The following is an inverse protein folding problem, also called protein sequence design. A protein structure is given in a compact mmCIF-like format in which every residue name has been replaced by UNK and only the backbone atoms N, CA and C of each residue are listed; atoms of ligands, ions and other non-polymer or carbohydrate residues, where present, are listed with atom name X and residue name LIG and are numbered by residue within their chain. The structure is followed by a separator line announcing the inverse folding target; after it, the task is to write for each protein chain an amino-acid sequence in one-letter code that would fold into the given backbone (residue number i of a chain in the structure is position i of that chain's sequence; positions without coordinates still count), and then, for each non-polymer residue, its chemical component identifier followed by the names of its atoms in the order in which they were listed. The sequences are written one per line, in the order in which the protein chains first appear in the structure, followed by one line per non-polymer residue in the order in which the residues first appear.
data_IF_046240134296
#
_entry.id   IF_046240134296
#
_cell.length_a   1.000
_cell.length_b   1.000
_cell.length_c   1.000
_cell.angle_alpha   90.00
_cell.angle_beta   90.00
_cell.angle_gamma   90.00
#
_symmetry.space_group_name_H-M   'P 1'
#
loop_
_entity.id
_entity.type
_entity.pdbx_description
1 polymer ?
#
# COMPACT_ATOMS: atom_id res chain seq x y z
N UNK A 1 7.57 10.64 4.27
CA UNK A 1 7.07 9.43 4.93
C UNK A 1 7.11 8.21 4.63
N UNK A 2 7.38 7.38 5.22
CA UNK A 2 7.41 6.17 5.34
C UNK A 2 6.25 5.54 5.30
N UNK A 3 5.84 4.51 4.64
CA UNK A 3 4.28 3.77 5.00
C UNK A 3 4.46 2.48 5.88
N UNK A 4 3.15 2.63 6.76
CA UNK A 4 3.35 1.67 7.76
C UNK A 4 2.62 0.37 6.99
N UNK A 5 3.21 -0.61 7.41
CA UNK A 5 2.60 -1.82 6.82
C UNK A 5 2.22 -2.30 7.79
N UNK A 6 0.68 -3.63 7.60
CA UNK A 6 0.03 -4.64 8.54
C UNK A 6 -0.46 -5.49 8.18
N UNK A 7 -1.09 -6.18 9.17
CA UNK A 7 -1.76 -7.50 8.46
C UNK A 7 -2.63 -7.21 9.17
N UNK A 8 -4.42 -7.10 8.43
CA UNK A 8 -5.45 -7.13 8.74
C UNK A 8 -5.92 -8.64 9.25
N UNK A 9 -5.70 -9.38 9.54
CA UNK A 9 -5.90 -10.47 9.85
C UNK A 9 -5.23 -11.21 11.57
N UNK A 10 -3.80 -10.43 11.43
CA UNK A 10 -3.18 -10.72 12.24
C UNK A 10 -2.68 -9.67 13.47
N UNK A 11 -3.28 -9.01 14.42
CA UNK A 11 -2.72 -8.20 15.20
C UNK A 11 -1.66 -8.46 15.99
N UNK A 12 -0.88 -7.79 15.39
CA UNK A 12 0.75 -8.03 16.18
C UNK A 12 2.00 -7.34 15.36
N UNK A 13 2.14 -6.84 14.07
CA UNK A 13 2.28 -6.17 12.85
C UNK A 13 2.50 -4.78 13.10
N UNK A 14 3.07 -3.84 12.52
CA UNK A 14 3.30 -2.30 12.63
C UNK A 14 1.56 -1.45 12.63
N UNK A 15 0.96 -0.61 12.92
CA UNK A 15 0.61 0.12 12.54
C UNK A 15 -0.44 0.38 13.73
N UNK A 16 -1.02 1.63 14.10
CA UNK A 16 -1.61 2.19 14.93
C UNK A 16 -3.39 1.95 14.47
N UNK A 17 -4.09 1.36 15.98
CA UNK A 17 -5.86 1.18 16.08
C UNK A 17 -6.52 1.79 14.58
N UNK A 18 -5.78 3.31 14.72
CA UNK A 18 -6.34 4.17 13.56
C UNK A 18 -5.94 3.65 11.97
N UNK A 19 -4.74 3.42 12.25
CA UNK A 19 -4.23 3.46 10.88
C UNK A 19 -5.01 1.88 10.16
N UNK A 20 -5.01 1.03 10.88
CA UNK A 20 -5.49 -0.31 10.83
C UNK A 20 -7.35 0.01 10.27
N UNK A 21 -8.03 0.65 11.15
CA UNK A 21 -9.61 1.21 11.14
C UNK A 21 -9.80 2.02 9.60
N UNK A 22 -8.63 2.50 9.52
CA UNK A 22 -8.75 3.80 8.08
C UNK A 22 -8.74 2.68 7.29
N UNK A 23 -7.50 1.51 7.20
CA UNK A 23 -6.78 0.73 5.82
C UNK A 23 -8.71 -0.15 5.91
N UNK A 24 -8.55 -0.55 6.87
CA UNK A 24 -10.37 -1.50 6.94
C UNK A 24 -11.13 -1.02 6.23
N UNK A 25 -11.37 0.09 6.15
CA UNK A 25 -12.49 1.08 5.70
C UNK A 25 -12.51 1.46 4.32
N UNK A 26 -10.97 1.54 3.79
CA UNK A 26 -10.54 1.28 2.12
C UNK A 26 -10.39 0.14 1.33
N UNK A 27 -10.20 -0.51 1.87
CA UNK A 27 -10.23 -1.67 1.32
C UNK A 27 -11.10 -2.80 1.90
N UNK A 28 -12.08 -3.17 2.69
CA UNK A 28 -13.03 -3.95 2.95
C UNK A 28 -13.70 -4.27 1.91
N UNK A 29 -14.34 -3.08 1.35
CA UNK A 29 -15.13 -3.44 -0.16
C UNK A 29 -14.27 -4.19 -0.61
N UNK A 30 -13.28 -4.33 -1.35
CA UNK A 30 -12.60 -5.04 -2.13
C UNK A 30 -12.27 -6.64 -1.55
N UNK A 31 -11.66 -6.51 -0.05
CA UNK A 31 -11.59 -8.20 0.13
C UNK A 31 -12.75 -8.80 0.25
N UNK A 32 -14.19 -7.69 0.83
CA UNK A 32 -15.60 -8.27 0.39
C UNK A 32 -15.81 -9.32 -0.80
N UNK A 33 -15.39 -8.68 -1.61
CA UNK A 33 -15.99 -8.96 -3.05
C UNK A 33 -14.79 -10.43 -3.47
N UNK A 34 -14.01 -10.64 -3.22
CA UNK A 34 -13.18 -11.63 -3.18
C UNK A 34 -14.07 -12.82 -2.93
N UNK A 35 -13.97 -13.88 -3.84
CA UNK A 35 -13.84 -15.27 -3.43
C UNK A 35 -13.77 -16.22 -2.05
N UNK A 36 -14.57 -17.25 -1.51
CA UNK A 36 -14.25 -17.56 -0.24
C UNK A 36 -12.67 -17.85 -0.20
N UNK A 37 -12.09 -18.12 0.75
CA UNK A 37 -10.71 -18.68 0.63
C UNK A 37 -10.67 -20.26 0.44
N UNK A 38 -9.80 -21.02 -0.17
CA UNK A 38 -10.14 -22.17 -0.59
C UNK A 38 -9.95 -23.21 0.84
N UNK A 39 -9.25 -22.67 2.29
CA UNK A 39 -9.49 -23.09 3.27
C UNK A 39 -10.57 -22.73 4.23
N UNK A 40 -11.31 -22.11 3.70
CA UNK A 40 -12.47 -21.22 4.57
C UNK A 40 -12.15 -20.22 5.56
N UNK A 41 -10.87 -19.57 5.30
CA UNK A 41 -10.27 -18.15 6.65
C UNK A 41 -10.70 -17.05 5.36
N UNK A 42 -10.05 -16.08 6.23
CA UNK A 42 -9.93 -14.54 5.70
C UNK A 42 -8.16 -15.02 5.02
N UNK A 43 -8.08 -14.05 3.55
CA UNK A 43 -6.89 -14.39 2.56
C UNK A 43 -6.39 -13.32 3.63
N UNK A 44 -4.96 -13.98 3.77
CA UNK A 44 -3.87 -12.44 4.24
C UNK A 44 -3.81 -11.41 3.67
N UNK A 45 -4.06 -10.58 4.15
CA UNK A 45 -3.88 -9.27 3.66
C UNK A 45 -2.80 -8.01 4.56
N UNK A 46 -2.16 -7.84 3.64
CA UNK A 46 -1.36 -6.85 3.98
C UNK A 46 -1.49 -5.16 3.63
N UNK A 47 -1.05 -4.11 4.57
CA UNK A 47 -1.46 -2.98 4.06
C UNK A 47 -0.28 -1.97 4.34
N UNK A 48 0.28 -1.06 2.65
CA UNK A 48 1.14 0.01 3.77
C UNK A 48 0.19 1.27 3.49
N UNK A 49 0.29 1.70 4.06
CA UNK A 49 -0.39 3.13 4.29
C UNK A 49 0.26 4.41 4.59
N UNK A 50 0.08 5.76 3.98
CA UNK A 50 0.63 7.02 4.54
C UNK A 50 -0.91 8.16 4.51
N UNK A 51 -0.91 8.61 5.68
CA UNK A 51 -1.77 9.54 5.15
C UNK A 51 -1.19 11.29 5.47
N UNK A 52 -1.60 12.25 4.83
CA UNK A 52 -0.96 13.46 4.86
C UNK A 52 -2.05 14.73 5.54
N UNK A 53 -2.20 15.38 6.27
CA UNK A 53 -3.36 16.53 6.57
C UNK A 53 -2.55 17.60 5.73
N UNK A 54 -3.18 18.41 4.93
CA UNK A 54 -3.34 19.51 4.55
C UNK A 54 -4.68 20.60 3.84
N UNK A 55 -4.66 21.69 4.45
CA UNK A 55 -6.23 22.49 3.76
C UNK A 55 -7.46 21.77 4.25
N UNK A 56 -7.25 21.32 5.06
CA UNK A 56 -8.62 20.86 5.52
C UNK A 56 -9.20 19.43 5.18
N UNK A 57 -8.03 18.92 4.18
CA UNK A 57 -8.56 17.18 3.91
C UNK A 57 -7.11 16.45 4.60
N UNK A 58 -7.43 15.08 4.62
CA UNK A 58 -6.48 13.98 4.92
C UNK A 58 -6.03 13.62 3.57
N UNK A 59 -5.34 13.19 2.77
CA UNK A 59 -4.74 12.66 1.70
C UNK A 59 -4.27 11.24 2.44
N UNK A 60 -4.35 10.19 1.68
CA UNK A 60 -4.02 8.68 2.34
C UNK A 60 -4.18 7.95 1.13
N UNK A 61 -2.53 7.71 1.41
CA UNK A 61 -2.03 7.05 0.35
C UNK A 61 -2.09 4.98 1.14
N UNK A 62 -2.87 4.27 0.00
CA UNK A 62 -2.74 2.80 0.34
C UNK A 62 -2.32 1.73 -0.55
N UNK A 63 -1.73 0.73 -0.01
CA UNK A 63 -1.50 -0.25 -1.37
C UNK A 63 -1.78 -1.60 -0.78
N UNK A 64 -2.70 -2.18 -1.38
CA UNK A 64 -2.98 -3.65 -0.96
C UNK A 64 -2.22 -4.81 -1.41
N UNK A 65 -1.67 -5.66 -0.85
CA UNK A 65 -0.99 -7.42 -1.05
C UNK A 65 -2.30 -7.85 -0.11
N UNK A 66 -2.98 -9.12 -1.10
CA UNK A 66 -3.73 -10.12 -0.48
C UNK A 66 -3.04 -11.33 -1.36
N UNK A 67 -3.26 -12.29 -0.39
CA UNK A 67 -2.47 -13.55 -0.90
C UNK A 67 -3.81 -14.66 -1.06
N UNK A 68 -3.39 -15.00 -2.53
CA UNK A 68 -4.47 -15.93 -2.62
C UNK A 68 -3.71 -16.42 -4.13
N UNK A 69 -4.04 -17.57 -4.28
CA UNK A 69 -3.32 -18.31 -5.24
C UNK A 69 -4.56 -18.82 -6.60
N UNK A 70 -5.18 -17.79 -6.38
CA UNK A 70 -6.63 -18.27 -7.48
C UNK A 70 -6.78 -16.90 -8.41
N UNK A 71 -6.84 -16.15 -6.95
CA UNK A 71 -6.93 -14.65 -7.27
C UNK A 71 -6.00 -13.47 -6.94
N UNK A 72 -4.81 -13.53 -7.04
CA UNK A 72 -3.70 -12.56 -6.76
C UNK A 72 -3.99 -11.11 -7.01
N UNK A 73 -4.16 -10.86 -6.34
CA UNK A 73 -4.14 -8.65 -5.87
C UNK A 73 -2.91 -8.41 -6.44
N UNK A 74 -1.92 -8.68 -6.38
CA UNK A 74 -0.54 -8.14 -6.68
C UNK A 74 0.48 -9.63 -7.82
N UNK A 75 0.92 -8.72 -8.69
CA UNK A 75 1.42 -9.58 -10.25
C UNK A 75 2.99 -9.48 -9.67
N UNK A 76 3.56 -10.40 -10.54
CA UNK A 76 5.50 -10.46 -10.23
C UNK A 76 6.17 -9.25 -11.02
N UNK A 77 7.03 -8.29 -10.60
CA UNK A 77 7.68 -7.46 -11.05
C UNK A 77 7.98 -7.92 -12.56
N UNK A 78 7.68 -7.09 -13.47
CA UNK A 78 8.41 -7.00 -15.22
C UNK A 78 10.28 -7.52 -14.68
N UNK A 79 10.61 -8.47 -15.87
CA UNK A 79 12.00 -9.50 -15.50
C UNK A 79 12.65 -9.87 -13.94
N UNK A 80 11.03 -10.21 -13.42
CA UNK A 80 11.85 -10.83 -12.36
C UNK A 80 12.19 -12.39 -12.48
N UNK A 81 13.32 -12.99 -12.02
CA UNK A 81 13.77 -14.06 -12.33
C UNK A 81 14.18 -14.83 -10.90
N UNK A 82 14.44 -15.89 -11.16
CA UNK A 82 14.72 -16.62 -9.85
C UNK A 82 16.50 -16.41 -9.34
N UNK A 83 16.83 -15.76 -10.16
CA UNK A 83 18.53 -14.80 -9.90
C UNK A 83 18.15 -13.91 -9.25
N UNK A 84 17.31 -12.83 -9.54
CA UNK A 84 16.92 -11.43 -9.39
C UNK A 84 16.00 -11.04 -9.40
N UNK A 85 15.25 -11.84 -7.70
CA UNK A 85 13.81 -11.48 -7.54
C UNK A 85 13.83 -10.36 -7.06
N UNK A 86 12.77 -9.76 -7.30
CA UNK A 86 12.76 -8.29 -6.56
C UNK A 86 12.25 -8.32 -5.05
N UNK A 87 12.33 -7.62 -3.96
CA UNK A 87 11.06 -8.42 -2.68
C UNK A 87 10.14 -7.55 -3.05
N UNK A 88 10.00 -6.46 -3.93
CA UNK A 88 8.56 -5.78 -4.12
C UNK A 88 7.64 -6.67 -5.20
N UNK A 89 6.14 -6.34 -4.92
CA UNK A 89 4.90 -7.24 -6.22
C UNK A 89 4.32 -5.91 -6.45
N UNK A 90 3.84 -6.08 -7.74
CA UNK A 90 3.04 -4.69 -8.35
C UNK A 90 1.80 -5.09 -7.74
N UNK A 91 1.12 -4.23 -6.99
CA UNK A 91 0.02 -4.22 -6.44
C UNK A 91 -1.31 -3.07 -6.12
N UNK A 92 -2.70 -3.27 -6.43
CA UNK A 92 -3.30 -2.29 -6.23
C UNK A 92 -3.11 -0.87 -5.22
N UNK A 93 -3.11 -0.01 -5.78
CA UNK A 93 -3.45 1.41 -4.68
C UNK A 93 -3.99 2.25 -4.99
N UNK A 94 -4.78 2.89 -4.15
CA UNK A 94 -5.61 3.97 -3.89
C UNK A 94 -5.28 4.87 -3.02
N UNK A 95 -5.88 6.25 -3.78
CA UNK A 95 -6.12 7.38 -3.13
C UNK A 95 -7.25 8.05 -2.21
N UNK A 96 -7.12 8.32 -0.97
CA UNK A 96 -8.76 8.81 -0.67
C UNK A 96 -8.20 9.37 -0.11
N UNK A 97 -9.10 11.39 -0.43
CA UNK A 97 -9.08 12.85 -0.23
C UNK A 97 -10.12 12.78 0.85
N UNK A 98 -10.25 12.83 2.10
CA UNK A 98 -11.10 12.65 3.03
C UNK A 98 -11.35 14.78 4.21
N UNK A 99 -12.46 14.97 3.73
CA UNK A 99 -12.38 16.29 4.40
C UNK A 99 -12.64 16.27 5.72
N UNK A 100 -11.86 17.31 6.60
CA UNK A 100 -11.97 17.35 7.82
C UNK A 100 -12.84 18.15 8.52
N UNK A 101 -13.33 18.84 7.57
CA UNK A 101 -14.45 19.79 7.46
C UNK A 101 -16.27 19.34 7.48
N UNK A 102 -16.25 18.38 7.02
CA UNK A 102 -17.21 17.84 6.53
C UNK A 102 -17.85 17.74 5.47
N UNK A 103 -16.96 18.09 4.44
CA UNK A 103 -17.33 17.62 3.17
C UNK A 103 -17.16 16.44 2.59
N UNK A 104 -17.05 16.20 1.40
CA UNK A 104 -17.16 15.10 0.48
C UNK A 104 -15.96 14.07 0.57
N UNK A 105 -16.00 12.69 1.13
CA UNK A 105 -14.88 11.71 0.80
C UNK A 105 -14.82 11.23 -0.70
N UNK A 106 -13.69 11.63 -1.40
CA UNK A 106 -13.39 11.12 -2.77
C UNK A 106 -11.89 9.95 -3.09
N UNK A 107 -12.16 8.82 -3.41
CA UNK A 107 -11.38 7.97 -3.94
C UNK A 107 -10.85 7.44 -5.31
N UNK A 108 -9.73 7.01 -5.11
CA UNK A 108 -9.10 7.19 -6.61
C UNK A 108 -8.50 6.03 -6.99
N UNK A 109 -8.60 4.70 -7.70
CA UNK A 109 -7.37 4.16 -7.86
C UNK A 109 -6.77 4.29 -8.75
N UNK A 110 -5.51 4.27 -8.62
CA UNK A 110 -3.83 4.29 -9.46
C UNK A 110 -3.97 3.47 -10.13
N UNK A 111 -2.82 3.35 -11.25
CA UNK A 111 -2.50 2.02 -11.76
C UNK A 111 -1.44 1.51 -10.56
N UNK A 112 -1.46 -0.10 -10.86
CA UNK A 112 -0.43 -0.85 -9.52
C UNK A 112 0.90 -0.57 -9.82
N UNK A 113 1.14 -0.59 -8.17
CA UNK A 113 1.96 -0.22 -7.78
C UNK A 113 2.98 -0.99 -6.90
N UNK A 114 4.55 -0.70 -7.10
CA UNK A 114 5.37 -1.36 -6.40
C UNK A 114 5.35 -1.39 -4.76
N UNK A 115 5.36 -2.70 -3.88
CA UNK A 115 4.61 -2.88 -3.12
C UNK A 115 5.95 -3.93 -2.34
N UNK A 116 6.48 -3.49 -1.34
CA UNK A 116 7.38 -4.16 -0.45
C UNK A 116 6.13 -5.13 0.28
N UNK A 117 6.01 -6.93 0.28
CA UNK A 117 5.38 -7.61 0.25
C UNK A 117 5.80 -8.38 1.65
N UNK A 118 6.95 -8.86 1.99
CA UNK A 118 8.26 -9.55 2.46
C UNK A 118 8.69 -8.52 4.07
N UNK A 119 8.12 -8.89 5.23
CA UNK A 119 8.46 -8.27 6.29
C UNK A 119 9.25 -9.45 7.27
N UNK A 120 10.19 -10.17 6.65
CA UNK A 120 10.69 -11.48 7.49
C UNK A 120 12.11 -10.75 7.64
N UNK A 121 12.40 -11.53 8.85
CA UNK A 121 13.29 -11.11 9.49
C UNK A 121 14.95 -10.75 8.31
N UNK A 122 14.89 -11.54 7.06
CA UNK A 122 16.06 -10.98 6.37
C UNK A 122 15.77 -10.03 5.21
N UNK A 123 14.48 -9.50 5.60
CA UNK A 123 14.18 -8.06 5.07
C UNK A 123 13.73 -6.99 5.91
N UNK A 124 14.94 -6.52 6.83
CA UNK A 124 15.14 -5.62 7.53
C UNK A 124 14.61 -4.22 7.10
N UNK A 125 13.11 -3.78 8.04
CA UNK A 125 12.70 -2.85 7.25
C UNK A 125 13.40 -1.77 7.36
N UNK A 126 15.17 -1.56 8.23
CA UNK A 126 15.68 -0.08 7.90
C UNK A 126 16.32 0.16 6.39
N UNK A 127 16.42 -1.35 5.52
CA UNK A 127 17.04 -1.28 4.64
C UNK A 127 15.56 -1.59 3.16
N UNK A 128 14.20 -2.08 3.51
CA UNK A 128 13.22 -2.34 2.50
C UNK A 128 12.15 -1.77 3.52
N UNK A 129 11.93 -0.46 2.03
CA UNK A 129 10.38 0.66 2.72
C UNK A 129 10.00 0.71 1.55
N UNK A 130 9.10 1.25 1.83
CA UNK A 130 7.96 2.43 1.03
C UNK A 130 8.02 3.69 1.14
N UNK A 131 8.28 4.43 0.64
CA UNK A 131 8.17 6.05 0.77
C UNK A 131 6.93 6.71 -0.08
N UNK A 132 6.31 7.46 0.38
CA UNK A 132 5.34 8.90 -0.19
C UNK A 132 5.91 10.27 -0.08
N UNK A 133 5.98 11.41 -0.34
CA UNK A 133 6.52 12.49 -0.80
C UNK A 133 5.35 13.34 -1.30
N UNK A 134 4.12 14.18 0.15
CA UNK A 134 3.29 14.60 -1.10
C UNK A 134 3.21 16.07 -0.72
N UNK A 135 2.96 17.28 -1.75
CA UNK A 135 3.46 18.67 -1.97
C UNK A 135 1.81 19.10 -2.08
N UNK A 136 1.25 19.72 -1.40
CA UNK A 136 0.13 20.24 -1.22
C UNK A 136 -0.26 21.73 -2.24
N UNK A 137 0.89 22.28 -2.55
CA UNK A 137 0.30 23.06 -3.22
C UNK A 137 0.35 22.75 -4.43
N UNK A 138 1.34 21.43 -4.89
CA UNK A 138 1.13 21.39 -6.26
C UNK A 138 0.54 20.85 -6.50
N UNK A 139 -0.25 19.06 -5.51
CA UNK A 139 -0.82 18.25 -5.50
C UNK A 139 -0.45 17.10 -6.28
N UNK A 140 0.71 17.14 -5.95
CA UNK A 140 2.06 16.23 -6.38
C UNK A 140 2.52 15.20 -5.41
N UNK A 141 1.98 13.64 -5.57
CA UNK A 141 2.44 12.89 -4.46
C UNK A 141 4.14 12.47 -5.74
N UNK A 142 4.75 11.41 -5.22
CA UNK A 142 6.08 10.90 -5.54
C UNK A 142 6.55 9.58 -4.52
N UNK A 143 6.41 8.75 -5.03
CA UNK A 143 6.32 7.20 -4.17
C UNK A 143 7.77 6.72 -4.78
N UNK A 144 8.59 6.17 -4.06
CA UNK A 144 9.23 5.23 -4.27
C UNK A 144 9.68 4.15 -3.15
N UNK A 145 10.12 2.86 -4.10
CA UNK A 145 10.81 2.02 -2.82
C UNK A 145 12.20 1.82 -2.85
N UNK A 146 12.55 1.79 -1.73
CA UNK A 146 13.95 1.31 -1.49
C UNK A 146 14.12 -0.39 -0.85
N UNK A 147 15.18 -1.11 -1.81
CA UNK A 147 15.13 -2.06 -1.49
C UNK A 147 17.22 -2.23 -1.03
N UNK A 148 17.08 -3.18 -0.44
CA UNK A 148 18.65 -3.81 0.13
C UNK A 148 19.13 -2.46 0.19
N UNK A 149 18.52 -1.43 0.86
CA UNK A 149 19.60 -0.18 0.93
C UNK A 149 19.62 0.78 0.03
N UNK A 150 18.89 0.31 -1.40
CA UNK A 150 19.32 0.85 -2.70
C UNK A 150 18.20 1.08 -2.73
N UNK A 151 17.63 2.64 -3.50
CA UNK A 151 16.83 3.13 -4.33
C UNK A 151 15.94 2.10 -5.38
N UNK A 152 14.88 1.75 -6.00
CA UNK A 152 14.73 1.03 -7.01
C UNK A 152 14.14 1.93 -7.91
N UNK A 153 14.52 2.19 -9.38
CA UNK A 153 14.11 3.45 -10.07
C UNK A 153 12.77 3.13 -10.67
N UNK A 154 12.88 1.96 -11.29
CA UNK A 154 11.21 0.98 -11.71
C UNK A 154 10.37 1.91 -10.59
N UNK A 155 10.26 2.00 -9.46
CA UNK A 155 9.28 2.09 -8.90
C UNK A 155 9.34 3.37 -8.73
N UNK A 156 9.90 4.27 -9.16
CA UNK A 156 9.42 5.84 -8.98
C UNK A 156 8.34 6.51 -9.52
N UNK A 157 7.56 6.56 -9.06
CA UNK A 157 6.67 7.60 -9.50
C UNK A 157 5.84 8.81 -8.98
N UNK A 158 5.70 9.48 -10.04
CA UNK A 158 4.70 11.04 -9.84
C UNK A 158 3.19 10.89 -9.85
N UNK A 159 2.70 11.36 -9.18
CA UNK A 159 1.22 11.20 -9.31
C UNK A 159 0.47 12.33 -8.61
N UNK A 160 -0.45 13.29 -9.96
CA UNK A 160 -1.15 14.10 -9.57
C UNK A 160 -2.27 13.66 -8.95
N UNK A 161 -2.95 15.02 -7.92
CA UNK A 161 -3.93 14.60 -7.22
C UNK A 161 -5.08 15.55 -7.70
N UNK A 162 -6.45 15.27 -7.63
CA UNK A 162 -7.43 16.14 -8.13
C UNK A 162 -7.20 17.77 -7.29
#
# INVERSE_FOLDING_TARGET
MDMLAFDFNFPGYEGTPESRKLAAAIWAPTLESLPPHERGGKYPAFVNIAAFESGGNRYIFSILSAASLVYPQCEDPPNSSAINTPIYAICPMRVVIQSLTGGQTTQQDFPRYCNITSNDQFQPKSRNYEQVAFDAKTKMAYVRVVQYGKPAPECNRAIKLP
#
